data_IF_125730956830
#
_entry.id   IF_125730956830
#
_cell.length_a   1.000
_cell.length_b   1.000
_cell.length_c   1.000
_cell.angle_alpha   90.00
_cell.angle_beta   90.00
_cell.angle_gamma   90.00
#
_symmetry.space_group_name_H-M   'P 1'
#
loop_
_entity.id
_entity.type
_entity.pdbx_description
1 polymer ?
#
# COMPACT_ATOMS: atom_id res chain seq x y z
N UNK A 1 -0.35 -6.95 -24.99
CA UNK A 1 -0.71 -4.95 -24.92
C UNK A 1 -0.72 -4.25 -23.83
N UNK A 2 0.16 -3.21 -23.83
CA UNK A 2 -0.59 -2.43 -22.52
C UNK A 2 -1.57 -1.71 -22.46
N UNK A 3 -2.94 -1.70 -21.30
CA UNK A 3 -4.18 -1.13 -21.63
C UNK A 3 -3.81 0.25 -20.85
N UNK A 4 -3.69 0.96 -21.52
CA UNK A 4 -3.24 2.34 -21.02
C UNK A 4 -5.19 3.07 -20.28
N UNK A 5 -5.39 2.49 -18.63
CA UNK A 5 -6.43 2.79 -18.28
C UNK A 5 -6.24 4.18 -18.29
N UNK A 6 -7.59 4.58 -18.40
CA UNK A 6 -7.84 6.59 -18.29
C UNK A 6 -7.97 6.77 -16.92
N UNK A 7 -7.07 7.85 -16.42
CA UNK A 7 -7.83 8.01 -14.96
C UNK A 7 -9.22 8.70 -14.70
N UNK A 8 -9.10 8.01 -13.83
CA UNK A 8 -10.95 8.72 -13.82
C UNK A 8 -10.76 9.67 -12.29
N UNK A 9 -10.78 10.63 -12.94
CA UNK A 9 -11.23 12.03 -11.97
C UNK A 9 -11.38 11.72 -10.29
N UNK A 10 -10.34 11.48 -9.34
CA UNK A 10 -10.68 11.77 -7.56
C UNK A 10 -12.28 11.11 -7.78
N UNK A 11 -12.56 9.69 -7.74
CA UNK A 11 -13.37 9.63 -7.52
C UNK A 11 -13.48 9.46 -5.51
N UNK A 12 -14.27 9.45 -5.05
CA UNK A 12 -14.32 9.20 -3.48
C UNK A 12 -13.94 7.97 -3.57
N UNK A 13 -12.81 7.45 -3.32
CA UNK A 13 -12.31 5.76 -3.20
C UNK A 13 -12.95 5.54 -1.91
N UNK A 14 -13.23 4.25 -1.92
CA UNK A 14 -13.75 4.14 -0.53
C UNK A 14 -12.85 3.48 -0.23
N UNK A 15 -12.39 3.17 1.07
CA UNK A 15 -11.30 2.65 2.28
C UNK A 15 -11.00 1.29 1.63
N UNK A 16 -11.61 0.27 1.18
CA UNK A 16 -11.52 -1.14 0.82
C UNK A 16 -10.58 -0.52 -0.62
N UNK A 17 -10.79 0.06 -1.58
CA UNK A 17 -10.26 -0.04 -2.76
C UNK A 17 -8.92 1.01 -2.87
N UNK A 18 -8.78 2.01 -1.49
CA UNK A 18 -7.33 2.58 -1.00
C UNK A 18 -6.58 0.90 -0.47
N UNK A 19 -7.01 0.62 -0.18
CA UNK A 19 -6.71 -1.09 0.78
C UNK A 19 -5.84 -1.83 0.08
N UNK A 20 -7.10 -1.83 -0.86
CA UNK A 20 -6.77 -2.85 -2.36
C UNK A 20 -5.42 -2.32 -3.41
N UNK A 21 -5.44 -1.06 -3.71
CA UNK A 21 -4.21 0.12 -4.42
C UNK A 21 -2.62 -0.47 -3.65
N UNK A 22 -2.55 -0.22 -2.22
CA UNK A 22 -1.77 -0.25 -1.70
C UNK A 22 -1.30 -1.71 -1.32
N UNK A 23 -2.15 -2.90 -1.55
CA UNK A 23 -1.41 -4.10 -1.41
C UNK A 23 -0.48 -4.83 -1.66
N UNK A 24 -0.54 -4.38 -3.28
CA UNK A 24 0.55 -4.49 -3.71
C UNK A 24 2.10 -4.13 -2.81
N UNK A 25 1.91 -2.72 -2.78
CA UNK A 25 3.15 -1.74 -2.09
C UNK A 25 3.31 -2.50 -0.82
N UNK A 26 2.48 -2.97 -0.19
CA UNK A 26 2.57 -3.84 1.18
C UNK A 26 3.13 -5.31 1.27
N UNK A 27 2.99 -5.73 0.25
CA UNK A 27 3.70 -7.19 -0.11
C UNK A 27 4.78 -7.12 -0.18
N UNK A 28 5.47 -6.73 -1.16
CA UNK A 28 6.28 -6.67 -2.40
C UNK A 28 7.16 -5.08 -2.11
N UNK A 29 6.42 -3.93 -1.91
CA UNK A 29 7.44 -2.79 -2.10
C UNK A 29 7.18 -2.37 -3.01
N UNK A 30 6.49 -2.67 -3.72
CA UNK A 30 7.04 -2.23 -5.36
C UNK A 30 4.83 -2.57 -5.79
N UNK A 31 4.57 -1.22 -6.67
CA UNK A 31 3.43 -1.22 -7.55
C UNK A 31 3.85 -1.82 -8.78
N UNK A 32 2.91 -2.97 -9.42
CA UNK A 32 3.44 -3.52 -10.46
C UNK A 32 2.47 -3.14 -11.74
N UNK A 33 1.53 -2.44 -11.30
CA UNK A 33 0.15 -2.06 -12.00
C UNK A 33 -0.53 -0.70 -11.98
N UNK A 34 0.67 -0.01 -11.18
CA UNK A 34 0.62 1.79 -11.15
C UNK A 34 -1.19 1.90 -10.41
N UNK A 35 -1.18 0.39 -9.83
CA UNK A 35 -3.04 0.67 -9.16
C UNK A 35 -2.68 1.94 -8.25
N UNK A 36 -1.84 2.22 -7.75
CA UNK A 36 -1.33 4.01 -6.85
C UNK A 36 -1.81 5.20 -7.62
N UNK A 37 -1.40 4.85 -9.12
CA UNK A 37 -1.50 6.07 -10.10
C UNK A 37 -3.24 6.33 -10.34
N UNK A 38 -2.96 5.10 -10.65
CA UNK A 38 -5.19 5.20 -10.87
C UNK A 38 -5.90 5.83 -9.69
N UNK A 39 -5.15 6.40 -8.67
CA UNK A 39 -5.58 6.39 -7.40
C UNK A 39 -5.20 7.88 -6.94
N UNK A 40 -4.53 8.46 -8.31
CA UNK A 40 -3.83 9.78 -8.07
C UNK A 40 -2.84 9.88 -6.83
N UNK A 41 -2.16 9.04 -6.57
CA UNK A 41 -1.08 8.95 -5.73
C UNK A 41 0.20 8.05 -6.78
N UNK A 42 1.22 9.30 -7.11
CA UNK A 42 2.41 8.74 -7.93
C UNK A 42 3.09 8.10 -7.22
N UNK A 43 2.88 6.86 -6.88
CA UNK A 43 3.97 5.84 -6.40
C UNK A 43 5.19 4.96 -7.22
N UNK A 44 5.76 5.75 -7.88
CA UNK A 44 6.77 5.01 -8.84
C UNK A 44 7.94 4.48 -8.00
N UNK A 45 8.70 3.30 -7.94
CA UNK A 45 9.27 2.67 -7.57
C UNK A 45 9.13 2.13 -6.20
N UNK A 46 10.39 1.42 -5.80
CA UNK A 46 10.73 0.95 -4.33
C UNK A 46 10.42 1.48 -3.39
N UNK A 47 9.87 1.54 -1.96
CA UNK A 47 9.81 2.17 -0.79
C UNK A 47 9.49 3.36 -1.06
N UNK A 48 8.71 3.52 -1.73
CA UNK A 48 7.76 5.21 -1.92
C UNK A 48 7.62 5.64 -0.26
N UNK A 49 8.17 6.71 -0.42
CA UNK A 49 7.86 7.55 1.22
C UNK A 49 6.51 7.76 1.81
N UNK A 50 5.61 7.56 1.07
CA UNK A 50 4.42 7.68 1.40
C UNK A 50 3.76 6.25 1.77
N UNK A 51 4.41 4.93 1.23
CA UNK A 51 4.40 3.75 1.96
C UNK A 51 4.15 3.48 3.42
N UNK A 52 4.77 4.29 4.09
CA UNK A 52 4.76 4.16 5.47
C UNK A 52 3.67 4.82 6.25
N UNK A 53 3.05 5.85 5.78
CA UNK A 53 1.98 6.87 5.96
C UNK A 53 0.66 5.83 6.05
N UNK A 54 0.93 5.13 5.00
CA UNK A 54 -0.52 4.55 4.12
C UNK A 54 -0.38 3.22 5.22
N UNK A 55 0.99 2.05 5.34
CA UNK A 55 1.24 1.24 6.11
C UNK A 55 0.89 1.61 7.45
N UNK A 56 0.67 2.80 8.34
CA UNK A 56 0.49 3.23 9.86
C UNK A 56 -1.17 3.46 9.44
N UNK A 57 -1.92 3.92 8.61
CA UNK A 57 -3.42 3.58 8.21
C UNK A 57 -3.99 2.58 7.96
N UNK A 58 -3.44 1.97 7.03
CA UNK A 58 -4.47 1.27 6.22
C UNK A 58 -3.70 -0.46 6.90
N UNK A 59 -2.25 -0.56 7.31
CA UNK A 59 -1.69 -1.96 7.03
C UNK A 59 -2.62 -2.80 8.31
N UNK A 60 -3.15 -2.16 9.86
CA UNK A 60 -3.98 -3.38 10.16
C UNK A 60 -4.96 -3.52 9.83
N UNK A 61 -5.91 -2.91 8.68
CA UNK A 61 -6.38 -3.44 8.18
C UNK A 61 -6.05 -4.88 6.90
N UNK A 62 -5.28 -4.65 6.53
CA UNK A 62 -4.43 -5.39 5.82
C UNK A 62 -4.19 -6.62 6.03
N UNK A 63 -3.33 -6.34 7.23
CA UNK A 63 -3.19 -7.59 8.50
C UNK A 63 -4.19 -8.45 9.10
N UNK A 64 -5.63 -7.85 8.77
CA UNK A 64 -6.40 -8.61 9.37
C UNK A 64 -6.96 -9.55 8.25
N UNK A 65 -6.89 -8.90 6.73
CA UNK A 65 -7.48 -9.64 5.69
C UNK A 65 -6.52 -10.28 5.24
N UNK A 66 -5.44 -10.61 5.32
CA UNK A 66 -4.28 -12.07 5.09
C UNK A 66 -3.76 -12.57 6.04
N UNK A 67 -3.23 -13.82 6.27
CA UNK A 67 -3.05 -14.48 7.02
C UNK A 67 -2.13 -14.65 7.70
N UNK A 68 -2.30 -14.79 9.23
CA UNK A 68 -1.49 -14.17 10.55
C UNK A 68 -0.01 -14.87 10.04
N UNK A 69 0.39 -16.01 9.61
CA UNK A 69 1.68 -16.04 9.06
C UNK A 69 2.62 -14.83 7.77
N UNK A 70 1.57 -14.58 7.00
CA UNK A 70 2.08 -13.53 6.09
C UNK A 70 3.29 -12.56 6.32
N UNK A 71 4.53 -12.97 6.18
CA UNK A 71 5.41 -11.82 6.18
C UNK A 71 5.74 -10.96 5.09
N UNK A 72 5.06 -9.98 4.78
CA UNK A 72 5.47 -8.79 4.14
C UNK A 72 6.05 -7.82 4.08
N UNK A 73 6.30 -7.64 2.87
CA UNK A 73 7.27 -6.39 2.78
C UNK A 73 7.46 -4.96 3.74
N UNK A 74 6.18 -4.85 3.82
CA UNK A 74 6.28 -3.54 4.99
C UNK A 74 6.16 -4.01 6.46
N UNK A 75 5.93 -5.26 6.06
CA UNK A 75 6.07 -5.30 8.04
C UNK A 75 7.32 -5.54 8.40
N UNK A 76 8.20 -6.41 7.51
CA UNK A 76 9.70 -6.28 7.24
C UNK A 76 10.40 -4.65 7.86
N UNK A 77 9.83 -3.86 6.71
CA UNK A 77 10.97 -2.60 6.49
C UNK A 77 9.99 -1.73 7.82
N UNK A 78 8.53 -1.71 7.49
CA UNK A 78 8.47 -0.63 9.03
C UNK A 78 8.14 -1.37 10.06
N UNK A 79 7.78 -2.40 10.49
CA UNK A 79 7.19 -3.18 11.52
C UNK A 79 6.01 -3.26 11.56
N UNK A 80 5.06 -3.60 12.48
CA UNK A 80 4.11 -3.54 12.88
C UNK A 80 3.58 -2.27 12.52
N UNK A 81 1.78 -2.04 12.53
CA UNK A 81 1.48 -0.84 12.09
C UNK A 81 1.18 -0.07 13.44
N UNK A 82 0.52 -0.41 14.38
CA UNK A 82 0.72 0.08 15.79
C UNK A 82 1.63 -0.01 16.76
N UNK A 83 2.66 -0.76 15.89
CA UNK A 83 3.91 -0.29 17.01
C UNK A 83 4.61 0.75 16.22
N UNK A 84 4.63 2.01 17.12
CA UNK A 84 5.70 3.24 16.78
C UNK A 84 6.77 2.58 17.13
N UNK A 85 7.73 2.40 16.54
CA UNK A 85 9.06 1.91 16.68
C UNK A 85 9.58 3.25 17.47
N UNK A 86 9.29 3.04 18.67
CA UNK A 86 10.11 3.76 19.80
C UNK A 86 11.26 3.39 19.55
N UNK A 87 12.37 4.36 18.33
CA UNK A 87 14.01 3.93 18.48
C UNK A 87 14.35 3.53 19.58
N UNK A 88 15.68 2.24 19.77
CA UNK A 88 16.64 2.06 20.18
C UNK A 88 17.82 2.20 19.74
#
# INVERSE_FOLDING_TARGET
MPVKRRVPKQRSLSPADELRAWSEMFDVGFDFFDDLEDIGLSATGEGHPLAEDAWRRLGAEYLRAEPADKVCWALEKFGRPWETRYAR
#
